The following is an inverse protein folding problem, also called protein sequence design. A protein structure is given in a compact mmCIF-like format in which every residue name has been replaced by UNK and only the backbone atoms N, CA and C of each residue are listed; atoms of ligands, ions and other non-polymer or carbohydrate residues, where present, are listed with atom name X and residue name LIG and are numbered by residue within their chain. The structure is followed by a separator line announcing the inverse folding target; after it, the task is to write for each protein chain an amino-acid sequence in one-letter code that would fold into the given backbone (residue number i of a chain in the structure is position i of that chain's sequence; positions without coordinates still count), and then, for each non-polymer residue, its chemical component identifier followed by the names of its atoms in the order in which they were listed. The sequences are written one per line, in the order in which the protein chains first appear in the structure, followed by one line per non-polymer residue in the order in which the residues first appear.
data_IF_503382723788
#
_entry.id   IF_503382723788
#
_cell.length_a   1.000
_cell.length_b   1.000
_cell.length_c   1.000
_cell.angle_alpha   90.00
_cell.angle_beta   90.00
_cell.angle_gamma   90.00
#
_symmetry.space_group_name_H-M   'P 1'
#
loop_
_entity.id
_entity.type
_entity.pdbx_description
1 polymer ?
#
# COMPACT_ATOMS: atom_id res chain seq x y z
N UNK A 1 -7.05 -7.93 27.08
CA UNK A 1 -6.08 -7.42 25.65
C UNK A 1 -6.73 -6.61 24.87
N UNK A 2 -5.57 -5.72 24.05
CA UNK A 2 -6.07 -5.38 22.87
C UNK A 2 -6.07 -6.41 21.82
N UNK A 3 -6.84 -6.30 20.87
CA UNK A 3 -6.67 -6.86 19.09
C UNK A 3 -6.60 -5.28 18.59
N UNK A 4 -6.27 -4.69 18.95
CA UNK A 4 -6.47 -3.41 17.41
C UNK A 4 -5.28 -2.71 17.25
N UNK A 5 -4.83 -3.35 16.12
CA UNK A 5 -3.78 -2.82 15.33
C UNK A 5 -3.45 -1.29 14.46
N UNK A 6 -2.27 -0.91 14.57
CA UNK A 6 -1.92 0.38 14.31
C UNK A 6 -1.31 0.19 12.74
N UNK A 7 -1.75 1.03 12.08
CA UNK A 7 -1.55 0.78 10.48
C UNK A 7 -1.10 2.58 10.62
N UNK A 8 -0.42 2.88 10.84
CA UNK A 8 0.06 4.30 9.84
C UNK A 8 0.66 4.69 8.59
N UNK A 9 -0.46 5.71 7.89
CA UNK A 9 -0.21 5.74 6.84
C UNK A 9 1.31 6.77 6.46
N UNK A 10 2.05 6.15 5.42
CA UNK A 10 3.22 6.81 4.72
C UNK A 10 2.92 7.64 3.77
N UNK A 11 1.69 8.51 3.99
CA UNK A 11 1.74 9.72 2.79
C UNK A 11 1.89 10.87 3.00
N UNK A 12 1.25 11.07 4.92
CA UNK A 12 2.46 12.32 5.43
C UNK A 12 3.78 11.96 6.06
N UNK A 13 4.41 11.05 5.46
CA UNK A 13 5.90 11.18 5.78
C UNK A 13 6.74 11.61 5.08
N UNK A 14 8.18 12.31 5.36
CA UNK A 14 9.09 12.78 4.11
C UNK A 14 9.40 11.62 3.07
N UNK A 15 8.82 12.14 1.74
CA UNK A 15 9.25 11.24 0.94
C UNK A 15 10.49 10.67 0.23
N UNK A 16 11.61 11.53 0.67
CA UNK A 16 13.05 12.26 0.45
C UNK A 16 13.62 11.20 1.89
N UNK A 17 12.99 10.09 2.58
CA UNK A 17 13.64 9.60 3.68
C UNK A 17 12.52 8.31 3.95
N UNK A 18 11.90 7.74 3.31
CA UNK A 18 10.61 7.20 3.43
C UNK A 18 11.12 5.72 4.31
N UNK A 19 12.70 5.07 3.54
CA UNK A 19 13.07 4.07 4.69
C UNK A 19 13.69 4.42 6.03
N UNK A 20 13.93 5.16 6.83
CA UNK A 20 13.91 5.83 7.50
C UNK A 20 12.73 6.17 8.40
N UNK A 21 11.66 6.99 7.82
CA UNK A 21 10.23 6.73 8.17
C UNK A 21 9.39 5.61 8.81
N UNK A 22 9.55 4.66 7.99
CA UNK A 22 9.05 3.32 7.97
C UNK A 22 9.85 2.46 9.14
N UNK A 23 11.64 2.96 9.33
CA UNK A 23 11.78 2.07 10.31
C UNK A 23 11.48 3.10 11.73
N UNK A 24 11.56 3.95 11.49
CA UNK A 24 10.78 5.02 12.83
C UNK A 24 9.68 4.65 13.23
N UNK A 25 8.30 4.40 12.37
CA UNK A 25 7.02 3.71 12.33
C UNK A 25 7.58 2.64 13.57
N UNK A 26 8.19 1.43 12.65
CA UNK A 26 8.68 0.20 13.34
C UNK A 26 8.62 0.23 14.95
N UNK A 27 9.68 1.19 15.09
CA UNK A 27 10.28 1.57 16.55
C UNK A 27 9.27 1.91 17.49
N UNK A 28 8.27 2.44 17.04
CA UNK A 28 7.22 3.17 17.50
C UNK A 28 5.96 2.16 17.84
N UNK A 29 6.28 1.36 16.97
CA UNK A 29 5.00 -0.01 17.88
C UNK A 29 4.33 -0.14 16.62
N UNK A 30 4.18 0.32 15.31
CA UNK A 30 3.39 0.26 14.56
C UNK A 30 3.17 -1.30 13.96
N UNK A 31 2.38 -1.99 13.88
CA UNK A 31 1.77 -3.27 13.52
C UNK A 31 1.84 -3.83 11.82
N UNK A 32 1.85 -2.44 11.04
CA UNK A 32 1.38 -2.18 9.51
C UNK A 32 1.67 -1.19 9.03
N UNK A 33 2.27 -0.96 7.97
CA UNK A 33 2.69 0.12 6.99
C UNK A 33 1.31 -0.03 6.12
N UNK A 34 0.73 1.22 6.42
CA UNK A 34 -0.24 1.66 5.24
C UNK A 34 0.37 2.63 4.24
N UNK A 35 -0.03 2.30 2.72
CA UNK A 35 0.54 2.93 1.74
C UNK A 35 -0.27 3.36 0.89
N UNK A 36 -0.99 4.36 0.58
CA UNK A 36 -1.50 5.04 -0.27
C UNK A 36 -1.09 5.48 -1.80
N UNK A 37 -1.68 4.16 -2.51
CA UNK A 37 -0.92 4.56 -4.01
C UNK A 37 -2.42 5.66 -4.68
N UNK A 38 -1.75 6.74 -5.47
CA UNK A 38 -2.69 7.67 -6.04
C UNK A 38 -2.01 7.74 -7.76
N UNK A 39 -3.04 7.96 -8.30
CA UNK A 39 -2.51 8.29 -9.71
C UNK A 39 -2.93 9.20 -10.80
N UNK A 40 -3.66 10.11 -10.08
CA UNK A 40 -3.91 11.46 -10.53
C UNK A 40 -5.23 11.78 -11.32
N UNK A 41 -5.51 10.24 -11.57
CA UNK A 41 -6.78 9.94 -12.64
C UNK A 41 -8.03 9.70 -11.45
N UNK A 42 -7.57 8.30 -10.95
CA UNK A 42 -8.89 7.36 -10.25
C UNK A 42 -9.06 8.64 -9.09
N UNK A 43 -7.89 9.69 -8.35
CA UNK A 43 -8.23 10.42 -7.57
C UNK A 43 -7.38 11.83 -8.06
N UNK A 44 -7.43 13.12 -7.43
CA UNK A 44 -6.25 14.24 -8.21
C UNK A 44 -5.51 14.31 -7.18
N UNK A 45 -4.22 13.11 -7.05
CA UNK A 45 -3.28 13.36 -6.16
C UNK A 45 -2.48 11.94 -6.85
N UNK A 46 -1.11 12.50 -6.87
CA UNK A 46 0.27 11.31 -7.40
C UNK A 46 0.88 11.25 -6.13
N UNK A 47 0.75 9.77 -5.98
CA UNK A 47 1.85 9.58 -4.80
C UNK A 47 3.26 8.35 -5.12
N UNK A 48 3.09 7.00 -4.98
CA UNK A 48 4.25 6.11 -5.33
C UNK A 48 3.86 4.96 -6.21
N UNK A 49 4.92 4.21 -6.75
CA UNK A 49 4.45 3.43 -7.66
C UNK A 49 4.82 1.90 -7.23
N UNK A 50 4.80 0.83 -7.53
CA UNK A 50 5.33 -0.19 -6.88
C UNK A 50 7.11 -0.49 -6.75
N UNK A 51 7.75 0.20 -7.64
CA UNK A 51 9.16 0.10 -7.83
C UNK A 51 9.56 0.63 -6.43
N UNK A 52 8.91 1.94 -5.79
CA UNK A 52 9.21 2.50 -4.43
C UNK A 52 8.84 1.38 -3.74
N UNK A 53 7.69 1.10 -3.88
CA UNK A 53 7.44 -0.51 -2.83
C UNK A 53 8.22 -1.31 -2.17
N UNK A 54 8.66 -2.11 -3.80
CA UNK A 54 9.98 -2.86 -3.69
C UNK A 54 10.98 -2.49 -3.21
N UNK A 55 11.25 -1.27 -2.91
CA UNK A 55 12.49 -0.57 -2.41
C UNK A 55 12.43 -0.96 -1.30
N UNK A 56 11.29 -0.18 -0.76
CA UNK A 56 11.05 -0.14 0.59
C UNK A 56 11.17 -1.44 1.48
N UNK A 57 10.63 -2.67 0.68
CA UNK A 57 10.28 -3.70 1.24
C UNK A 57 11.52 -4.11 2.82
N UNK A 58 13.26 -3.86 1.96
CA UNK A 58 13.88 -4.66 2.69
C UNK A 58 14.24 -3.68 4.17
N UNK A 59 13.69 -2.44 4.27
CA UNK A 59 13.69 -1.48 5.66
C UNK A 59 12.64 -1.84 6.16
N UNK A 60 11.84 -2.83 6.51
CA UNK A 60 11.05 -3.37 7.61
C UNK A 60 10.55 -4.82 7.01
N UNK A 61 10.11 -5.87 8.41
CA UNK A 61 9.76 -6.93 8.46
C UNK A 61 8.17 -6.36 8.70
N UNK A 62 7.66 -5.47 8.86
CA UNK A 62 6.16 -4.94 9.19
C UNK A 62 5.36 -5.51 7.76
N UNK A 63 4.13 -5.84 7.99
CA UNK A 63 2.95 -6.20 6.51
C UNK A 63 2.81 -4.67 5.81
N UNK A 64 2.82 -4.85 4.33
CA UNK A 64 2.37 -3.44 3.73
C UNK A 64 1.15 -3.81 3.29
N UNK A 65 0.17 -2.81 3.94
CA UNK A 65 -1.26 -2.75 3.48
C UNK A 65 -1.30 -1.37 2.40
N UNK A 66 -1.83 -2.15 0.96
CA UNK A 66 -1.50 -0.93 0.28
C UNK A 66 -3.01 -1.04 0.05
N UNK A 67 -3.14 0.42 -0.37
CA UNK A 67 -4.09 0.85 -0.27
C UNK A 67 -4.57 1.56 -2.02
N UNK A 68 -4.73 0.90 -2.94
CA UNK A 68 -4.70 1.76 -4.23
C UNK A 68 -5.82 1.98 -5.36
N UNK A 69 -5.49 3.61 -5.03
CA UNK A 69 -6.74 4.60 -5.77
C UNK A 69 -6.31 4.72 -6.95
N UNK A 70 -6.30 3.43 -8.15
CA UNK A 70 -5.88 4.13 -9.47
C UNK A 70 -6.98 3.42 -10.20
N UNK A 71 -6.98 3.74 -11.48
CA UNK A 71 -7.63 3.59 -12.76
C UNK A 71 -7.26 3.20 -13.99
N UNK A 72 -7.24 1.99 -14.08
CA UNK A 72 -7.56 0.69 -13.67
C UNK A 72 -6.79 0.07 -13.05
N UNK A 73 -7.39 -0.70 -12.17
CA UNK A 73 -6.76 -1.08 -10.97
C UNK A 73 -5.88 -2.70 -11.22
N UNK A 74 -7.08 -3.01 -12.09
CA UNK A 74 -6.72 -4.76 -12.50
C UNK A 74 -5.13 -5.14 -12.92
N UNK A 75 -4.74 -4.10 -14.03
CA UNK A 75 -3.51 -4.13 -14.33
C UNK A 75 -2.32 -3.58 -13.61
N UNK A 76 -2.75 -3.85 -12.44
CA UNK A 76 -1.26 -3.20 -11.71
C UNK A 76 -1.53 -3.95 -10.28
N UNK A 77 -2.40 -4.95 -9.93
CA UNK A 77 -2.23 -5.06 -8.74
C UNK A 77 -1.61 -6.79 -8.70
N UNK A 78 -0.91 -7.21 -9.66
CA UNK A 78 0.03 -8.65 -9.30
C UNK A 78 1.53 -7.43 -9.16
N UNK A 79 1.71 -6.15 -9.99
CA UNK A 79 3.05 -5.59 -9.87
C UNK A 79 3.38 -5.41 -7.96
N UNK A 80 2.03 -4.82 -7.71
CA UNK A 80 2.11 -4.27 -6.28
C UNK A 80 2.20 -5.46 -5.47
N UNK A 81 1.52 -6.20 -5.54
CA UNK A 81 1.47 -8.17 -4.98
C UNK A 81 3.18 -8.30 -4.70
N UNK A 82 3.80 -8.33 -6.26
CA UNK A 82 4.98 -8.68 -6.47
C UNK A 82 5.83 -7.83 -5.28
N UNK A 83 5.63 -6.61 -5.58
CA UNK A 83 6.83 -5.82 -4.93
C UNK A 83 7.04 -5.54 -3.89
N UNK A 84 5.73 -6.11 -2.97
CA UNK A 84 5.85 -6.77 -1.52
C UNK A 84 4.62 -6.30 -0.77
N UNK A 85 3.37 -5.96 -1.34
CA UNK A 85 2.29 -5.70 -0.78
C UNK A 85 1.58 -6.86 0.23
N UNK A 86 1.11 -7.01 1.01
CA UNK A 86 0.50 -8.35 2.09
C UNK A 86 -0.70 -7.75 1.69
N UNK A 87 -1.50 -6.86 2.22
CA UNK A 87 -2.70 -6.51 1.82
C UNK A 87 -3.36 -5.43 0.44
N UNK A 88 -3.76 -5.82 -0.58
CA UNK A 88 -4.24 -4.85 -1.37
C UNK A 88 -6.05 -5.12 -1.02
N UNK A 89 -6.17 -3.46 -0.71
CA UNK A 89 -7.22 -2.58 -0.99
C UNK A 89 -7.30 -1.79 -2.24
N UNK A 90 -8.72 -2.40 -2.57
CA UNK A 90 -9.19 -1.92 -4.23
C UNK A 90 -10.50 -1.27 -4.23
N UNK A 91 -10.60 -0.27 -5.04
CA UNK A 91 -11.98 0.28 -4.92
C UNK A 91 -12.56 -0.62 -6.15
N UNK A 92 -13.84 -0.93 -6.16
CA UNK A 92 -14.54 -1.80 -6.97
C UNK A 92 -14.72 -0.98 -8.47
N UNK A 93 -15.54 0.06 -8.30
CA UNK A 93 -15.16 1.44 -9.50
C UNK A 93 -14.14 1.29 -10.69
N UNK A 94 -13.15 0.95 -10.01
CA UNK A 94 -11.91 1.08 -10.59
C UNK A 94 -11.54 -0.03 -11.18
N UNK A 95 -12.23 -1.42 -11.19
CA UNK A 95 -12.04 -2.61 -11.58
C UNK A 95 -12.98 -3.13 -13.18
N UNK A 96 -12.26 -3.21 -14.04
CA UNK A 96 -12.95 -3.35 -15.13
C UNK A 96 -13.66 -4.93 -15.37
N UNK A 97 -13.45 -5.83 -14.62
CA UNK A 97 -13.92 -7.17 -14.27
C UNK A 97 -13.83 -7.68 -12.95
N UNK A 98 -15.08 -8.88 -12.60
CA UNK A 98 -15.49 -8.83 -11.16
C UNK A 98 -13.98 -10.28 -10.73
N UNK A 99 -13.45 -10.65 -11.04
CA UNK A 99 -12.87 -11.50 -10.87
C UNK A 99 -11.43 -11.47 -10.87
N UNK A 100 -10.64 -11.41 -9.54
CA UNK A 100 -9.53 -11.51 -8.76
C UNK A 100 -9.08 -12.24 -8.20
N UNK A 101 -8.16 -12.64 -8.42
CA UNK A 101 -7.45 -14.04 -7.99
C UNK A 101 -5.95 -13.69 -6.89
N UNK A 102 -5.93 -12.69 -6.11
CA UNK A 102 -4.86 -12.57 -5.56
C UNK A 102 -5.28 -12.67 -4.02
N UNK A 103 -4.05 -13.21 -2.93
CA UNK A 103 -4.05 -13.91 -2.16
C UNK A 103 -4.92 -13.12 -0.89
N UNK A 104 -4.76 -12.06 -0.91
CA UNK A 104 -5.41 -10.93 -0.17
C UNK A 104 -6.14 -9.77 -0.68
N UNK A 105 -7.12 -9.25 -0.72
CA UNK A 105 -7.22 -8.41 -1.70
C UNK A 105 -8.50 -7.86 -0.74
N UNK A 106 -8.86 -6.71 -0.39
CA UNK A 106 -9.88 -6.17 0.10
C UNK A 106 -10.96 -5.18 -0.46
N UNK A 107 -12.11 -5.03 -0.81
CA UNK A 107 -12.85 -4.14 -1.51
C UNK A 107 -13.23 -2.79 -0.74
N UNK A 108 -13.19 -1.95 -1.08
CA UNK A 108 -13.91 -0.70 -0.83
C UNK A 108 -15.19 -0.44 -1.18
#
# INVERSE_FOLDING_TARGET
MSNIKISPSILSADFSKLGNEIQSLEKAGADLIHIDVMDGHFVPNITIGPEVISKLRKHTALPFDVHLMISPVHKYIKDFADAGADIITIHPEAVSYTHLTLPTICSV
#
